data_IF_426414739319
#
_entry.id   IF_426414739319
#
_cell.length_a   1.000
_cell.length_b   1.000
_cell.length_c   1.000
_cell.angle_alpha   90.00
_cell.angle_beta   90.00
_cell.angle_gamma   90.00
#
_symmetry.space_group_name_H-M   'P 1'
#
loop_
_entity.id
_entity.type
_entity.pdbx_description
1 polymer ?
#
# COMPACT_ATOMS: atom_id res chain seq x y z
N UNK A 1 19.31 -7.11 3.95
CA UNK A 1 18.51 -6.89 5.09
C UNK A 1 18.18 -8.67 5.23
N UNK A 2 18.95 -9.27 6.22
CA UNK A 2 18.12 -10.09 6.33
C UNK A 2 17.04 -10.30 6.83
N UNK A 3 16.53 -12.13 6.49
CA UNK A 3 15.21 -12.21 6.84
C UNK A 3 14.78 -12.88 8.20
N UNK A 4 14.07 -12.41 9.05
CA UNK A 4 13.17 -12.89 10.44
C UNK A 4 13.88 -14.44 10.53
N UNK A 5 13.83 -15.50 9.48
CA UNK A 5 13.86 -16.43 9.96
C UNK A 5 14.66 -17.53 8.89
N UNK A 6 15.81 -17.05 8.59
CA UNK A 6 16.76 -18.08 7.41
C UNK A 6 16.49 -18.07 6.57
N UNK A 7 15.33 -17.83 5.90
CA UNK A 7 14.89 -17.58 4.78
C UNK A 7 15.35 -16.22 4.36
N UNK A 8 16.35 -16.25 3.18
CA UNK A 8 16.57 -15.10 2.39
C UNK A 8 15.58 -14.84 1.26
N UNK A 9 15.51 -13.67 1.56
CA UNK A 9 14.12 -13.18 0.31
C UNK A 9 14.66 -12.75 -1.03
N UNK A 10 15.17 -13.53 -1.91
CA UNK A 10 15.33 -13.41 -3.05
C UNK A 10 14.62 -12.95 -3.89
N UNK A 11 13.28 -13.27 -4.14
CA UNK A 11 12.38 -12.27 -5.27
C UNK A 11 10.67 -11.91 -4.41
N UNK A 12 11.32 -10.40 -3.79
CA UNK A 12 10.33 -9.70 -3.11
C UNK A 12 9.02 -9.87 -4.24
N UNK A 13 7.74 -10.26 -3.54
CA UNK A 13 6.60 -10.38 -4.68
C UNK A 13 6.17 -9.21 -5.16
N UNK A 14 6.16 -8.28 -5.03
CA UNK A 14 5.42 -6.67 -5.26
C UNK A 14 6.69 -6.31 -6.36
N UNK A 15 7.49 -7.49 -6.75
CA UNK A 15 8.34 -7.05 -7.85
C UNK A 15 7.80 -7.46 -8.96
N UNK A 16 7.00 -8.60 -9.22
CA UNK A 16 6.02 -9.46 -9.88
C UNK A 16 4.64 -9.44 -9.71
N UNK A 17 4.18 -9.07 -8.72
CA UNK A 17 2.63 -9.09 -8.45
C UNK A 17 2.41 -7.31 -9.00
N UNK A 18 1.02 -7.14 -9.44
CA UNK A 18 0.07 -5.84 -9.23
C UNK A 18 0.47 -5.82 -8.00
N UNK A 19 0.90 -4.30 -7.82
CA UNK A 19 0.93 -3.47 -6.30
C UNK A 19 -0.48 -2.41 -6.58
N UNK A 20 -0.80 -1.90 -5.62
CA UNK A 20 -1.97 -1.25 -5.60
C UNK A 20 -1.33 -0.33 -3.90
N UNK A 21 -1.69 1.06 -4.07
CA UNK A 21 -1.96 1.85 -2.81
C UNK A 21 -2.40 2.99 -2.18
N UNK A 22 -2.85 2.60 -1.02
CA UNK A 22 -3.70 4.02 -0.20
C UNK A 22 -2.65 4.71 0.15
N UNK A 23 -2.50 5.87 0.40
CA UNK A 23 -1.97 7.15 0.83
C UNK A 23 -3.27 8.08 1.76
N UNK A 24 -2.27 7.52 3.42
CA UNK A 24 -3.83 8.22 4.13
C UNK A 24 -2.73 9.71 4.58
N UNK A 25 -3.35 10.72 4.39
CA UNK A 25 -2.88 12.52 4.16
C UNK A 25 -2.46 13.14 5.54
N UNK A 26 -3.27 12.24 6.67
CA UNK A 26 -3.28 12.92 7.68
C UNK A 26 -2.71 11.62 8.62
N UNK A 27 -1.87 11.09 8.22
CA UNK A 27 -1.17 9.92 8.94
C UNK A 27 -0.06 10.39 9.99
N UNK A 28 -0.07 9.95 11.22
CA UNK A 28 1.01 10.62 12.64
C UNK A 28 1.55 9.34 12.57
N UNK A 29 1.64 8.44 11.79
CA UNK A 29 2.51 7.01 12.04
C UNK A 29 3.83 6.82 10.92
N UNK A 30 2.67 6.87 10.08
CA UNK A 30 3.99 6.79 8.51
C UNK A 30 3.73 8.12 8.02
N UNK A 31 4.58 9.35 7.97
CA UNK A 31 4.43 10.22 6.83
C UNK A 31 4.01 10.45 5.57
N UNK A 32 3.12 10.94 4.81
CA UNK A 32 2.47 10.53 3.43
C UNK A 32 3.70 10.48 2.40
N UNK A 33 5.03 11.63 2.43
CA UNK A 33 5.89 11.75 1.59
C UNK A 33 6.35 10.78 1.85
N UNK A 34 6.89 9.36 2.56
CA UNK A 34 6.97 8.26 2.91
C UNK A 34 6.15 7.00 2.12
N UNK A 35 5.05 7.54 2.27
CA UNK A 35 4.19 6.54 1.58
C UNK A 35 4.27 6.73 -0.17
N UNK A 36 4.47 7.72 -0.44
CA UNK A 36 4.40 8.19 -1.39
C UNK A 36 5.71 7.79 -2.13
N UNK A 37 6.52 7.36 -1.75
CA UNK A 37 8.04 7.21 -1.88
C UNK A 37 7.68 5.30 -2.20
N UNK A 38 7.26 4.47 -1.04
CA UNK A 38 7.34 3.49 -0.84
C UNK A 38 5.88 3.27 -2.27
N UNK A 39 5.32 3.97 -2.61
CA UNK A 39 4.02 4.01 -3.61
C UNK A 39 5.19 3.64 -4.78
N UNK A 40 5.84 4.66 -5.27
CA UNK A 40 6.66 4.91 -6.33
C UNK A 40 8.07 3.43 -6.14
N UNK A 41 8.44 3.32 -5.25
CA UNK A 41 9.04 1.94 -5.36
C UNK A 41 8.49 0.26 -5.50
N UNK A 42 7.27 0.84 -4.88
CA UNK A 42 6.17 -0.86 -5.65
C UNK A 42 5.92 -0.69 -6.80
N UNK A 43 6.12 0.54 -7.63
CA UNK A 43 5.12 0.19 -9.12
C UNK A 43 4.00 0.57 -8.78
N UNK A 44 3.36 0.97 -8.11
CA UNK A 44 1.70 0.77 -7.77
C UNK A 44 0.90 1.06 -9.01
N UNK A 45 0.28 -0.40 -9.79
CA UNK A 45 -0.73 0.07 -10.40
C UNK A 45 -1.51 1.19 -10.35
N UNK A 46 -2.39 1.70 -9.23
CA UNK A 46 -3.29 2.79 -8.73
C UNK A 46 -2.93 2.92 -7.32
N UNK A 47 -2.77 4.14 -7.09
CA UNK A 47 -2.72 5.09 -5.80
C UNK A 47 -3.89 6.27 -5.40
N UNK A 48 -4.35 5.68 -4.81
CA UNK A 48 -5.51 6.70 -3.99
C UNK A 48 -5.08 7.51 -2.75
N UNK A 49 -5.71 8.60 -2.42
CA UNK A 49 -4.91 9.48 -1.29
C UNK A 49 -6.71 9.56 -0.42
N UNK A 50 -6.13 9.51 0.34
CA UNK A 50 -7.66 9.66 1.42
C UNK A 50 -7.27 10.68 2.84
N UNK A 51 -8.10 11.10 2.94
CA UNK A 51 -7.71 12.32 4.15
C UNK A 51 -8.49 11.64 5.48
N UNK A 52 -7.83 10.81 5.82
CA UNK A 52 -7.21 10.11 6.83
C UNK A 52 -6.06 9.94 7.73
N UNK A 53 -6.18 9.41 9.15
CA UNK A 53 -4.87 9.06 9.75
C UNK A 53 -4.72 7.74 9.19
N UNK A 54 -3.85 7.15 10.32
CA UNK A 54 -3.11 5.68 9.90
C UNK A 54 -4.18 4.39 9.52
N UNK A 55 -5.14 4.76 10.64
CA UNK A 55 -6.19 3.73 10.43
C UNK A 55 -7.25 4.04 9.55
N UNK A 56 -6.62 4.04 8.13
CA UNK A 56 -7.79 4.30 6.63
C UNK A 56 -8.92 3.29 6.95
N UNK A 57 -8.68 2.28 7.16
CA UNK A 57 -9.99 1.23 7.08
C UNK A 57 -10.54 1.17 7.90
N UNK A 58 -10.73 1.86 8.57
CA UNK A 58 -11.77 2.38 10.12
C UNK A 58 -12.31 3.36 10.08
N UNK A 59 -11.58 4.44 9.46
CA UNK A 59 -12.05 5.99 8.90
C UNK A 59 -12.85 6.24 8.13
N UNK A 60 -12.27 5.04 6.85
CA UNK A 60 -12.86 5.08 5.35
C UNK A 60 -13.01 4.07 5.07
N UNK A 61 -13.96 3.06 5.72
CA UNK A 61 -13.65 1.68 5.07
C UNK A 61 -14.76 1.37 3.99
N UNK A 62 -15.31 2.65 3.41
CA UNK A 62 -16.41 1.92 2.00
C UNK A 62 -15.51 2.40 0.80
N UNK A 63 -14.21 3.97 1.10
CA UNK A 63 -13.49 3.97 -0.40
C UNK A 63 -12.56 2.49 -0.30
N UNK A 64 -11.63 2.43 1.22
CA UNK A 64 -11.29 1.57 1.36
C UNK A 64 -11.50 0.01 0.74
N UNK A 65 -12.63 -0.43 0.80
CA UNK A 65 -13.14 -1.42 0.10
C UNK A 65 -13.42 -1.35 -0.75
N UNK A 66 -14.42 -0.89 -1.88
CA UNK A 66 -14.30 -0.23 -3.49
C UNK A 66 -12.51 -0.40 -4.33
N UNK A 67 -11.77 0.50 -3.20
CA UNK A 67 -10.33 0.01 -3.67
C UNK A 67 -9.63 -1.64 -3.53
N UNK A 68 -10.69 -2.31 -2.95
CA UNK A 68 -10.04 -3.71 -2.64
C UNK A 68 -10.41 -4.34 -3.81
N UNK A 69 -11.46 -4.27 -4.02
CA UNK A 69 -12.54 -4.77 -5.24
C UNK A 69 -11.62 -4.14 -6.78
N UNK A 70 -11.75 -3.10 -6.41
CA UNK A 70 -11.21 -2.46 -7.82
C UNK A 70 -10.16 -3.46 -8.22
N UNK A 71 -9.18 -3.24 -7.34
CA UNK A 71 -7.86 -4.12 -7.28
C UNK A 71 -7.85 -5.79 -7.48
N UNK A 72 -8.87 -6.30 -7.41
CA UNK A 72 -9.23 -7.96 -7.13
C UNK A 72 -9.78 -8.47 -8.26
N UNK A 73 -10.25 -7.15 -9.46
CA UNK A 73 -10.69 -7.46 -10.17
C UNK A 73 -9.92 -6.94 -11.82
N UNK A 74 -8.45 -6.37 -10.93
CA UNK A 74 -7.57 -6.31 -12.18
C UNK A 74 -6.92 -7.52 -12.51
N UNK A 75 -7.49 -7.88 -13.78
CA UNK A 75 -6.78 -9.09 -14.17
C UNK A 75 -5.12 -8.70 -14.92
#
# INVERSE_FOLDING_TARGET
MPALFGNEISNPAWKSKNSWYQISSDDHMIHPANQEFMSGRLGAKKIITLKASHASLASKPIEVAAFIDEAAKYQ
#
